data_IF_349647329063
#
_entry.id   IF_349647329063
#
_cell.length_a   1.000
_cell.length_b   1.000
_cell.length_c   1.000
_cell.angle_alpha   90.00
_cell.angle_beta   90.00
_cell.angle_gamma   90.00
#
_symmetry.space_group_name_H-M   'P 1'
#
loop_
_entity.id
_entity.type
_entity.pdbx_description
1 polymer ?
#
# COMPACT_ATOMS: atom_id res chain seq x y z
N UNK A 1 -8.47 0.81 6.21
CA UNK A 1 -8.15 0.78 5.51
C UNK A 1 -7.65 -0.81 5.11
N UNK A 2 -7.90 -1.37 4.56
CA UNK A 2 -7.29 -3.18 4.39
C UNK A 2 -6.59 -3.66 3.31
N UNK A 3 -5.54 -4.63 3.87
CA UNK A 3 -4.40 -4.32 2.89
C UNK A 3 -4.60 -5.99 2.29
N UNK A 4 -4.58 -6.34 1.27
CA UNK A 4 -4.18 -7.91 0.83
C UNK A 4 -3.27 -8.06 -0.55
N UNK A 5 -2.69 -9.37 -0.51
CA UNK A 5 -1.85 -9.59 -1.52
C UNK A 5 -3.21 -10.16 -2.96
N UNK A 6 -3.32 -9.70 -4.12
CA UNK A 6 -4.15 -10.00 -4.70
C UNK A 6 -3.53 -11.53 -5.72
N UNK A 7 -4.45 -12.32 -6.25
CA UNK A 7 -4.19 -13.54 -7.23
C UNK A 7 -2.50 -13.17 -8.16
N UNK A 8 -2.41 -11.98 -8.87
CA UNK A 8 -1.32 -11.77 -9.68
C UNK A 8 -0.17 -11.69 -8.65
N UNK A 9 -0.44 -11.45 -7.03
CA UNK A 9 0.76 -10.99 -6.35
C UNK A 9 0.67 -9.95 -6.17
N UNK A 10 0.17 -8.91 -7.17
CA UNK A 10 -0.15 -7.19 -6.63
C UNK A 10 0.03 -7.18 -4.97
N UNK A 11 0.20 -6.26 -4.52
CA UNK A 11 -0.12 -5.51 -2.71
C UNK A 11 -1.53 -4.51 -3.36
N UNK A 12 -2.48 -4.81 -2.51
CA UNK A 12 -3.58 -4.47 -2.43
C UNK A 12 -3.92 -3.05 -1.19
N UNK A 13 -3.85 -1.83 -1.49
CA UNK A 13 -3.89 -1.33 -0.17
C UNK A 13 -5.62 -0.64 -0.74
N UNK A 14 -6.87 -1.04 0.05
CA UNK A 14 -7.47 -0.59 -0.18
C UNK A 14 -8.77 0.53 1.52
N UNK A 15 -9.31 1.74 0.60
CA UNK A 15 -9.73 2.36 1.42
C UNK A 15 -11.15 3.34 1.20
N UNK A 16 -11.67 4.33 2.50
CA UNK A 16 -12.68 4.54 1.97
C UNK A 16 -12.62 6.05 2.51
N UNK A 17 -12.29 6.99 1.75
CA UNK A 17 -12.27 8.26 1.91
C UNK A 17 -13.22 9.35 2.28
N UNK A 18 -13.43 9.66 3.40
CA UNK A 18 -14.71 10.27 3.36
C UNK A 18 -15.19 12.00 3.60
N UNK A 19 -13.64 12.49 3.49
CA UNK A 19 -13.43 14.19 3.59
C UNK A 19 -14.22 15.11 2.56
N UNK A 20 -14.35 14.00 1.38
CA UNK A 20 -14.72 14.30 0.23
C UNK A 20 -15.92 14.23 -0.57
N UNK A 21 -16.99 15.30 -0.74
CA UNK A 21 -18.11 14.88 -1.81
C UNK A 21 -18.96 13.62 -1.21
N UNK A 22 -19.56 13.10 -0.23
CA UNK A 22 -20.26 11.74 0.12
C UNK A 22 -19.06 10.88 0.42
N UNK A 23 -17.76 10.95 -0.45
CA UNK A 23 -17.06 10.28 0.15
C UNK A 23 -17.05 8.60 -0.93
N UNK A 24 -15.39 8.47 -1.12
CA UNK A 24 -15.06 7.34 -2.13
C UNK A 24 -14.04 5.85 -1.81
N UNK A 25 -14.69 5.09 -2.07
CA UNK A 25 -13.68 4.45 -2.32
C UNK A 25 -12.56 4.11 -2.89
N UNK A 26 -11.58 3.78 -2.49
CA UNK A 26 -9.90 3.71 -3.59
C UNK A 26 -9.37 2.66 -3.32
N UNK A 27 -8.42 2.40 -4.29
CA UNK A 27 -7.42 1.07 -4.21
C UNK A 27 -6.32 1.60 -4.33
N UNK A 28 -5.32 1.37 -4.31
CA UNK A 28 -3.68 1.50 -4.09
C UNK A 28 -3.23 0.02 -3.94
N UNK A 29 -2.30 -0.12 -5.65
CA UNK A 29 -1.92 -1.20 -5.61
C UNK A 29 -0.22 -0.69 -6.49
N UNK A 30 0.50 -2.08 -5.60
CA UNK A 30 1.97 -2.07 -5.88
C UNK A 30 2.02 -3.18 -6.36
N UNK A 31 2.74 -3.44 -7.82
CA UNK A 31 2.85 -4.56 -8.77
C UNK A 31 4.45 -5.49 -8.46
N UNK A 32 3.70 -6.73 -8.70
CA UNK A 32 4.89 -7.82 -7.95
C UNK A 32 6.30 -7.40 -8.40
N UNK A 33 6.67 -6.76 -9.50
CA UNK A 33 7.75 -6.52 -9.99
C UNK A 33 8.75 -5.10 -8.74
N UNK A 34 7.70 -4.74 -8.25
CA UNK A 34 7.70 -3.65 -7.41
C UNK A 34 8.09 -3.97 -5.74
N UNK A 35 7.48 -5.27 -5.89
CA UNK A 35 7.67 -5.34 -4.36
C UNK A 35 8.99 -5.57 -3.56
N UNK A 36 9.50 -6.00 -4.38
CA UNK A 36 11.45 -5.25 -3.80
C UNK A 36 11.67 -4.49 -2.71
N UNK A 37 10.86 -2.70 -3.61
CA UNK A 37 11.23 -1.60 -3.10
C UNK A 37 10.30 -1.44 -2.22
N UNK A 38 9.26 -1.83 -2.43
CA UNK A 38 8.44 -2.08 -0.70
C UNK A 38 9.23 -2.53 0.33
N UNK A 39 9.29 -3.68 0.24
CA UNK A 39 10.36 -4.22 1.20
C UNK A 39 11.68 -3.58 1.67
N UNK A 40 12.35 -2.82 0.94
CA UNK A 40 13.25 -1.77 1.19
C UNK A 40 13.30 -0.89 1.93
N UNK A 41 11.73 -0.09 1.42
CA UNK A 41 11.24 1.09 2.47
C UNK A 41 10.84 0.56 3.74
N UNK A 42 9.89 -1.08 3.93
CA UNK A 42 9.83 -1.31 4.94
C UNK A 42 10.89 -1.67 6.38
N UNK A 43 11.75 -1.61 5.27
CA UNK A 43 13.29 -2.44 5.93
C UNK A 43 13.32 -3.68 6.42
N UNK A 44 12.74 -4.63 5.59
CA UNK A 44 12.69 -6.31 5.63
C UNK A 44 13.36 -7.08 4.84
N UNK A 45 13.62 -8.13 5.48
CA UNK A 45 14.45 -9.20 3.87
C UNK A 45 13.27 -9.36 3.21
N UNK A 46 14.06 -10.30 2.51
CA UNK A 46 13.28 -11.22 1.58
C UNK A 46 12.47 -12.02 1.60
N UNK A 47 12.93 -12.36 2.85
CA UNK A 47 12.19 -13.88 3.17
C UNK A 47 10.95 -13.49 4.52
N UNK A 48 10.84 -11.89 4.90
CA UNK A 48 9.64 -11.42 5.82
C UNK A 48 8.26 -11.78 4.90
N UNK A 49 7.12 -12.30 5.86
CA UNK A 49 6.09 -12.24 5.49
C UNK A 49 5.81 -10.28 4.99
N UNK A 50 5.60 -10.27 3.85
CA UNK A 50 5.36 -9.25 3.47
C UNK A 50 4.07 -8.47 3.98
N UNK A 51 2.96 -9.40 3.89
CA UNK A 51 1.85 -8.76 4.41
C UNK A 51 2.01 -8.21 6.18
N UNK A 52 2.30 -9.05 7.01
CA UNK A 52 2.81 -8.66 8.10
C UNK A 52 3.60 -7.77 8.62
N UNK A 53 4.34 -6.97 7.70
CA UNK A 53 5.17 -6.00 7.99
C UNK A 53 4.66 -4.83 7.41
N UNK A 54 4.09 -5.13 6.49
CA UNK A 54 2.78 -3.57 6.12
C UNK A 54 1.93 -3.40 7.41
N UNK A 55 1.16 -4.69 7.69
CA UNK A 55 0.19 -4.64 8.83
C UNK A 55 1.07 -3.77 10.01
N UNK A 56 2.42 -4.46 10.39
CA UNK A 56 2.90 -3.78 11.24
C UNK A 56 3.26 -2.38 11.19
N UNK A 57 3.23 -1.75 9.97
CA UNK A 57 4.03 -0.50 9.58
C UNK A 57 2.24 0.48 9.38
N UNK A 58 1.00 -0.34 9.35
CA UNK A 58 -0.20 0.71 8.87
C UNK A 58 -0.13 2.05 9.74
N UNK A 59 0.10 2.29 10.90
CA UNK A 59 -0.46 3.62 11.18
C UNK A 59 0.75 4.61 10.52
N UNK A 60 1.64 4.44 10.52
CA UNK A 60 3.16 5.04 10.09
C UNK A 60 2.43 5.57 8.74
N UNK A 61 2.11 4.25 7.85
CA UNK A 61 1.74 4.50 6.81
C UNK A 61 0.24 5.22 6.60
N UNK A 62 -0.66 4.96 7.14
CA UNK A 62 -1.72 5.79 7.15
C UNK A 62 -1.77 7.36 7.29
N UNK A 63 -0.44 7.54 8.40
CA UNK A 63 -0.39 8.85 8.85
C UNK A 63 -0.18 9.60 8.06
N UNK A 64 0.70 9.43 6.66
CA UNK A 64 1.01 10.09 5.46
C UNK A 64 -0.02 9.63 4.40
N UNK A 65 -0.54 9.03 4.38
CA UNK A 65 -1.77 7.95 3.35
C UNK A 65 -0.75 7.42 2.20
N UNK A 66 -1.14 6.34 2.14
CA UNK A 66 -0.60 5.28 1.42
C UNK A 66 0.38 5.38 0.28
N UNK A 67 -0.63 5.82 -0.79
CA UNK A 67 0.19 6.37 -1.79
C UNK A 67 0.72 7.79 -1.88
N UNK A 68 1.19 8.88 -0.94
CA UNK A 68 1.94 9.58 -0.60
C UNK A 68 3.32 8.98 -0.36
N UNK A 69 3.04 7.71 1.15
CA UNK A 69 4.19 7.15 1.49
C UNK A 69 4.96 6.47 0.72
N UNK A 70 4.43 5.65 -0.49
CA UNK A 70 4.68 5.10 -1.05
C UNK A 70 5.49 5.30 -2.08
N UNK A 71 4.88 6.74 -2.66
CA UNK A 71 6.13 7.60 -3.58
C UNK A 71 7.12 8.37 -2.68
N UNK A 72 7.17 8.62 -1.41
CA UNK A 72 7.93 8.98 -1.12
C UNK A 72 9.41 8.21 -0.95
N UNK A 73 9.02 6.87 -0.84
CA UNK A 73 10.49 5.52 -0.71
C UNK A 73 10.20 5.03 -2.02
N UNK A 74 10.05 6.00 -3.23
CA UNK A 74 10.39 5.49 -4.76
C UNK A 74 9.74 4.30 -5.12
N UNK A 75 8.61 4.01 -4.48
CA UNK A 75 7.55 2.79 -4.71
C UNK A 75 6.80 2.74 -5.80
N UNK A 76 6.60 2.45 -7.07
CA UNK A 76 5.97 2.51 -8.21
C UNK A 76 4.48 2.02 -7.22
N UNK A 77 3.13 3.04 -7.91
CA UNK A 77 2.36 2.55 -7.04
C UNK A 77 0.71 2.99 -8.38
N UNK A 78 -0.19 2.62 -8.70
CA UNK A 78 -1.36 2.57 -9.18
C UNK A 78 -2.50 3.41 -8.05
N UNK A 79 -3.10 4.28 -8.43
CA UNK A 79 -4.71 4.59 -7.99
C UNK A 79 -5.89 4.55 -8.44
N UNK A 80 -6.82 3.52 -8.13
CA UNK A 80 -8.10 3.47 -8.71
C UNK A 80 -9.39 3.88 -7.43
N UNK A 81 -9.96 4.98 -7.79
CA UNK A 81 -10.95 5.74 -7.63
C UNK A 81 -12.53 4.79 -7.91
N UNK A 82 -13.41 5.02 -6.82
CA UNK A 82 -15.31 4.64 -7.13
C UNK A 82 -15.73 5.78 -6.72
#
# INVERSE_FOLDING_TARGET
MWVSLGPTGALVFAGFDRAYLDGYEYHVSVEPEDLPALRAALGVGPDAALLDAVCAAADTIMAVGERSWLQSHGVPCALQVW
#
